data_IF_688899143621
#
_entry.id   IF_688899143621
#
_cell.length_a   1.000
_cell.length_b   1.000
_cell.length_c   1.000
_cell.angle_alpha   90.00
_cell.angle_beta   90.00
_cell.angle_gamma   90.00
#
_symmetry.space_group_name_H-M   'P 1'
#
loop_
_entity.id
_entity.type
_entity.pdbx_description
1 polymer ?
#
# COMPACT_ATOMS: atom_id res chain seq x y z
N UNK A 1 -18.85 0.70 9.13
CA UNK A 1 -17.63 1.05 9.52
C UNK A 1 -16.77 0.48 8.44
N UNK A 2 -15.88 1.02 7.93
CA UNK A 2 -14.66 0.11 7.35
C UNK A 2 -13.35 0.47 8.22
N UNK A 3 -12.60 -0.34 8.24
CA UNK A 3 -11.35 -0.58 9.28
C UNK A 3 -10.89 0.20 8.31
N UNK A 4 -9.72 1.11 8.99
CA UNK A 4 -8.60 2.08 8.46
C UNK A 4 -7.67 0.91 7.88
N UNK A 5 -6.84 1.25 6.79
CA UNK A 5 -6.19 0.65 5.99
C UNK A 5 -4.86 0.95 6.71
N UNK A 6 -4.34 1.72 7.67
CA UNK A 6 -3.43 1.94 8.61
C UNK A 6 -3.26 0.58 10.07
N UNK A 7 -4.25 0.08 9.81
CA UNK A 7 -4.48 -0.75 10.76
C UNK A 7 -3.41 -2.07 10.20
N UNK A 8 -3.50 -2.27 8.86
CA UNK A 8 -2.92 -3.22 8.05
C UNK A 8 -0.98 -2.90 8.12
N UNK A 9 -1.16 -1.90 8.36
CA UNK A 9 0.31 -1.53 8.25
C UNK A 9 0.98 -1.19 9.29
N UNK A 10 1.71 -2.27 9.21
CA UNK A 10 3.26 -1.98 10.15
C UNK A 10 3.90 -0.86 10.54
N UNK A 11 4.69 -0.49 9.70
CA UNK A 11 5.05 0.42 9.12
C UNK A 11 4.11 2.01 10.12
N UNK A 12 2.92 1.89 9.82
CA UNK A 12 2.53 3.12 10.48
C UNK A 12 1.77 2.86 11.97
N UNK A 13 2.30 1.62 12.68
CA UNK A 13 2.11 1.34 14.13
C UNK A 13 0.58 0.56 14.20
N UNK A 14 0.32 -0.19 12.83
CA UNK A 14 -1.09 -0.95 12.93
C UNK A 14 -0.06 -2.58 13.33
N UNK A 15 -1.22 -3.07 13.82
CA UNK A 15 -1.23 -4.51 13.91
C UNK A 15 -1.60 -5.60 13.29
N UNK A 16 -0.77 -5.82 11.71
CA UNK A 16 -1.93 -6.74 10.59
C UNK A 16 -1.83 -7.76 11.29
N UNK A 17 -1.19 -8.65 12.07
CA UNK A 17 -2.05 -9.57 12.63
C UNK A 17 -3.09 -10.04 13.58
N UNK A 18 -3.11 -9.26 14.32
CA UNK A 18 -4.30 -8.61 15.05
C UNK A 18 -5.31 -8.83 13.86
N UNK A 19 -5.49 -7.77 13.22
CA UNK A 19 -6.49 -7.64 12.06
C UNK A 19 -6.80 -9.12 11.54
N UNK A 20 -5.81 -9.55 11.22
CA UNK A 20 -5.70 -11.21 10.48
C UNK A 20 -6.55 -11.42 11.17
N UNK A 21 -6.08 -11.74 12.18
CA UNK A 21 -6.86 -13.13 13.20
C UNK A 21 -8.32 -12.63 14.07
N UNK A 22 -8.28 -11.49 13.46
CA UNK A 22 -10.11 -10.57 13.74
C UNK A 22 -10.88 -11.21 12.58
N UNK A 23 -10.43 -11.22 11.28
CA UNK A 23 -11.18 -11.29 10.15
C UNK A 23 -11.49 -12.93 10.08
N UNK A 24 -10.58 -13.66 10.06
CA UNK A 24 -10.10 -15.32 10.28
C UNK A 24 -11.52 -16.04 11.26
N UNK A 25 -11.67 -14.97 12.41
CA UNK A 25 -12.59 -15.67 13.42
C UNK A 25 -14.19 -14.85 12.38
N UNK A 26 -13.79 -14.10 11.70
CA UNK A 26 -15.33 -13.56 10.68
C UNK A 26 -15.41 -14.33 9.78
N UNK A 27 -14.55 -15.12 9.65
CA UNK A 27 -14.67 -16.46 7.86
C UNK A 27 -14.20 -15.43 6.97
N UNK A 28 -13.35 -13.89 7.02
CA UNK A 28 -13.13 -13.06 5.71
C UNK A 28 -11.82 -13.27 5.42
N UNK A 29 -11.58 -13.39 4.04
CA UNK A 29 -10.18 -13.23 3.74
C UNK A 29 -9.13 -11.40 3.44
N UNK A 30 -8.51 -11.65 4.17
CA UNK A 30 -7.50 -10.52 4.69
C UNK A 30 -6.05 -10.52 3.55
N UNK A 31 -5.46 -11.80 3.34
CA UNK A 31 -4.45 -12.00 2.73
C UNK A 31 -4.35 -10.73 1.41
N UNK A 32 -5.45 -11.44 1.05
CA UNK A 32 -5.77 -10.89 -0.29
C UNK A 32 -5.52 -9.30 -0.56
N UNK A 33 -6.13 -8.83 0.35
CA UNK A 33 -6.18 -6.86 0.73
C UNK A 33 -4.84 -6.35 1.34
N UNK A 34 -3.78 -7.46 1.90
CA UNK A 34 -2.53 -6.81 2.39
C UNK A 34 -1.74 -7.09 0.98
N UNK A 35 -2.02 -8.03 0.17
CA UNK A 35 -1.07 -8.38 -0.69
C UNK A 35 -1.51 -7.22 -1.83
N UNK A 36 -2.75 -6.85 -2.19
CA UNK A 36 -2.67 -5.59 -2.94
C UNK A 36 -2.31 -4.17 -2.86
N UNK A 37 -2.83 -4.00 -1.07
CA UNK A 37 -2.01 -2.62 -0.57
C UNK A 37 -0.64 -2.72 -1.02
N UNK A 38 -0.28 -3.58 -0.26
CA UNK A 38 1.65 -3.76 -0.83
C UNK A 38 1.62 -3.77 -2.34
N UNK A 39 1.30 -4.17 -3.52
CA UNK A 39 1.28 -4.04 -4.56
C UNK A 39 0.85 -2.97 -5.27
N UNK A 40 0.44 -2.52 -4.67
CA UNK A 40 -0.12 -0.94 -5.06
C UNK A 40 0.87 0.46 -4.49
N UNK A 41 1.11 0.41 -3.16
CA UNK A 41 2.26 1.13 -3.12
C UNK A 41 3.61 0.94 -3.56
N UNK A 42 4.10 -0.38 -4.29
CA UNK A 42 5.32 -0.81 -4.94
C UNK A 42 4.90 0.46 -6.20
N UNK A 43 3.72 -0.19 -6.90
CA UNK A 43 3.27 0.79 -8.27
C UNK A 43 3.24 2.15 -8.13
N UNK A 44 3.02 2.78 -7.00
CA UNK A 44 2.52 4.09 -7.01
C UNK A 44 4.23 4.49 -6.57
N UNK A 45 5.05 4.01 -5.97
CA UNK A 45 6.65 4.58 -5.93
C UNK A 45 7.33 4.63 -7.21
N UNK A 46 7.20 3.54 -7.56
CA UNK A 46 7.30 3.91 -9.09
C UNK A 46 7.25 4.57 -10.28
N UNK A 47 5.75 4.97 -10.12
CA UNK A 47 5.04 5.92 -11.10
C UNK A 47 5.61 7.60 -10.61
N UNK A 48 5.90 7.54 -8.92
CA UNK A 48 6.38 9.08 -8.95
C UNK A 48 7.64 9.08 -9.04
N UNK A 49 8.68 8.03 -8.70
CA UNK A 49 10.10 8.67 -9.52
C UNK A 49 10.36 8.04 -11.24
N UNK A 50 9.17 8.02 -11.91
CA UNK A 50 9.30 7.52 -13.33
C UNK A 50 8.81 9.10 -13.61
N UNK A 51 7.50 9.82 -12.84
CA UNK A 51 7.40 11.36 -12.79
C UNK A 51 8.64 12.32 -12.83
N UNK A 52 9.11 11.94 -11.99
CA UNK A 52 10.81 12.65 -11.44
C UNK A 52 11.30 12.97 -12.64
N UNK A 53 11.76 11.60 -13.25
CA UNK A 53 12.59 11.38 -14.08
C UNK A 53 11.76 11.76 -15.53
N UNK A 54 11.27 11.93 -15.99
CA UNK A 54 10.15 12.57 -17.01
C UNK A 54 10.31 13.70 -17.07
N UNK A 55 10.18 14.62 -15.78
CA UNK A 55 10.17 16.23 -15.20
C UNK A 55 11.50 16.65 -15.13
N UNK A 56 12.56 15.82 -15.23
CA UNK A 56 13.81 16.01 -14.86
C UNK A 56 14.30 16.47 -16.71
N UNK A 57 14.85 15.15 -17.66
CA UNK A 57 14.15 15.25 -18.76
C UNK A 57 13.69 16.17 -19.71
N UNK A 58 12.34 16.36 -19.55
CA UNK A 58 11.98 17.83 -19.76
C UNK A 58 12.40 19.01 -19.54
N UNK A 59 12.69 19.26 -18.93
CA UNK A 59 14.05 20.25 -18.10
C UNK A 59 14.93 20.61 -19.02
N UNK A 60 15.55 19.34 -19.27
CA UNK A 60 17.13 19.56 -19.73
C UNK A 60 17.29 19.75 -21.48
N UNK A 61 16.02 19.80 -21.99
CA UNK A 61 15.77 19.89 -23.64
C UNK A 61 15.68 21.59 -23.91
N UNK A 62 16.45 22.46 -22.93
CA UNK A 62 17.02 23.74 -23.07
C UNK A 62 18.68 24.26 -23.70
#
# INVERSE_FOLDING_TARGET
MVLDLDLFRSDKGGDPDAVCRNQEKRFKDVETVISEDMEWRRRHHQADNLNKVKNLCSKVDW
#
